data_IF_211953632267
#
_entry.id   IF_211953632267
#
_cell.length_a   1.000
_cell.length_b   1.000
_cell.length_c   1.000
_cell.angle_alpha   90.00
_cell.angle_beta   90.00
_cell.angle_gamma   90.00
#
_symmetry.space_group_name_H-M   'P 1'
#
loop_
_entity.id
_entity.type
_entity.pdbx_description
1 polymer ?
#
# COMPACT_ATOMS: atom_id res chain seq x y z
N UNK A 1 58.91 -30.92 55.81
CA UNK A 1 57.86 -31.97 56.14
C UNK A 1 56.30 -30.78 55.26
N UNK A 2 56.71 -30.56 53.95
CA UNK A 2 55.70 -29.80 53.51
C UNK A 2 54.75 -30.31 52.59
N UNK A 3 53.32 -29.42 53.17
CA UNK A 3 52.28 -30.11 52.52
C UNK A 3 51.76 -28.81 51.39
N UNK A 4 51.50 -29.11 50.37
CA UNK A 4 51.28 -28.66 49.14
C UNK A 4 49.67 -28.54 48.69
N UNK A 5 49.14 -27.56 49.01
CA UNK A 5 47.37 -27.12 48.86
C UNK A 5 47.38 -27.17 47.40
N UNK A 6 46.98 -28.21 46.50
CA UNK A 6 46.44 -27.51 44.89
C UNK A 6 45.16 -27.33 44.78
N UNK A 7 45.02 -26.25 44.64
CA UNK A 7 43.36 -25.43 44.38
C UNK A 7 43.20 -25.63 43.00
N UNK A 8 42.69 -26.45 42.44
CA UNK A 8 41.41 -27.02 41.39
C UNK A 8 40.93 -25.07 41.05
N UNK A 9 40.84 -24.69 40.52
CA UNK A 9 40.11 -23.63 40.07
C UNK A 9 39.04 -24.31 39.37
N UNK A 10 37.85 -24.13 38.90
CA UNK A 10 36.77 -24.66 38.02
C UNK A 10 36.52 -23.57 37.49
N UNK A 11 36.60 -23.34 36.00
CA UNK A 11 36.08 -22.39 35.02
C UNK A 11 34.99 -22.41 34.94
N UNK A 12 33.56 -22.25 35.09
CA UNK A 12 32.16 -22.62 34.57
C UNK A 12 32.25 -21.48 33.44
N UNK A 13 32.32 -22.23 32.12
CA UNK A 13 31.50 -21.88 31.09
C UNK A 13 30.06 -21.43 30.79
N UNK A 14 29.84 -20.05 31.66
CA UNK A 14 28.29 -19.84 30.71
C UNK A 14 28.07 -19.40 29.30
N UNK A 15 27.79 -20.57 28.21
CA UNK A 15 27.26 -20.01 27.40
C UNK A 15 25.88 -19.22 27.72
N UNK A 16 25.96 -18.09 27.32
CA UNK A 16 24.94 -16.64 27.10
C UNK A 16 24.34 -17.20 25.38
N UNK A 17 22.95 -18.36 25.63
CA UNK A 17 22.44 -17.88 24.29
C UNK A 17 22.04 -17.14 24.16
N UNK A 18 22.57 -16.41 22.94
CA UNK A 18 21.20 -14.87 22.67
C UNK A 18 20.51 -15.42 21.74
N UNK A 19 19.33 -15.62 22.21
CA UNK A 19 18.12 -15.56 21.45
C UNK A 19 17.76 -14.93 20.37
N UNK A 20 17.81 -15.03 19.32
CA UNK A 20 18.02 -14.04 17.91
C UNK A 20 16.66 -13.81 18.33
N UNK A 21 16.10 -12.59 18.27
CA UNK A 21 14.57 -12.03 18.27
C UNK A 21 14.48 -12.99 16.80
N UNK A 22 12.76 -12.95 16.72
CA UNK A 22 12.13 -13.91 15.07
C UNK A 22 12.56 -12.38 14.37
N UNK A 23 12.92 -12.71 13.14
CA UNK A 23 13.04 -11.78 11.93
C UNK A 23 11.46 -11.73 11.67
N UNK A 24 11.35 -10.26 12.30
CA UNK A 24 9.86 -10.50 11.57
C UNK A 24 9.14 -10.47 9.91
N UNK A 25 8.67 -11.09 9.76
CA UNK A 25 8.52 -11.39 8.04
C UNK A 25 8.32 -10.18 7.42
N UNK A 26 8.71 -9.86 6.47
CA UNK A 26 8.05 -9.23 5.31
C UNK A 26 6.62 -9.28 5.18
N UNK A 27 6.77 -10.45 4.97
CA UNK A 27 5.13 -10.20 4.31
C UNK A 27 4.09 -11.43 5.30
N UNK A 28 2.72 -10.79 5.08
CA UNK A 28 1.89 -11.60 6.01
C UNK A 28 0.79 -12.09 5.04
N UNK A 29 0.50 -13.06 5.47
CA UNK A 29 -1.08 -13.88 4.33
C UNK A 29 -1.85 -12.94 5.26
N UNK A 30 -2.86 -13.37 4.02
CA UNK A 30 -4.62 -12.38 4.00
C UNK A 30 -5.30 -13.51 3.52
N UNK A 31 -6.17 -14.40 3.72
CA UNK A 31 -6.64 -15.56 3.61
C UNK A 31 -8.07 -14.67 2.60
N UNK A 32 -8.54 -15.84 1.81
CA UNK A 32 -9.64 -15.28 1.19
C UNK A 32 -10.94 -15.37 1.74
N UNK A 33 -11.59 -14.73 2.11
CA UNK A 33 -13.00 -14.75 2.65
C UNK A 33 -12.80 -13.92 4.34
N UNK A 34 -11.59 -13.52 4.68
CA UNK A 34 -11.34 -12.41 5.55
C UNK A 34 -11.71 -10.79 5.03
N UNK A 35 -12.31 -10.23 6.55
CA UNK A 35 -12.62 -8.90 6.66
C UNK A 35 -11.90 -8.78 7.28
N UNK A 36 -10.40 -7.57 6.30
CA UNK A 36 -9.58 -6.60 7.08
C UNK A 36 -9.36 -5.12 7.21
N UNK A 37 -9.41 -4.95 8.12
CA UNK A 37 -9.35 -3.62 8.19
C UNK A 37 -8.33 -2.89 7.77
N UNK A 38 -7.87 -2.15 6.67
CA UNK A 38 -6.74 -1.49 5.77
C UNK A 38 -6.20 -0.34 6.30
N UNK A 39 -5.07 0.08 5.74
CA UNK A 39 -4.28 1.41 6.38
C UNK A 39 -4.38 1.26 7.75
N UNK A 40 -4.17 0.99 8.88
CA UNK A 40 -5.05 1.60 10.12
C UNK A 40 -5.76 2.56 10.11
N UNK A 41 -7.02 2.12 9.65
CA UNK A 41 -7.99 2.99 9.53
C UNK A 41 -9.50 2.26 10.09
N UNK A 42 -11.03 2.85 9.79
CA UNK A 42 -12.38 2.63 9.68
C UNK A 42 -12.29 1.78 8.09
N UNK A 43 -11.60 1.84 7.47
CA UNK A 43 -12.38 1.24 6.12
C UNK A 43 -11.94 -0.26 6.18
N UNK A 44 -12.69 -0.89 5.96
CA UNK A 44 -12.80 -2.65 5.65
C UNK A 44 -13.11 -3.08 4.17
N UNK A 45 -12.34 -3.93 4.05
CA UNK A 45 -12.58 -4.87 2.64
C UNK A 45 -12.81 -6.59 2.60
N UNK A 46 -13.37 -7.33 2.25
CA UNK A 46 -13.16 -8.01 2.11
C UNK A 46 -12.43 -8.89 0.80
N UNK A 47 -11.77 -9.98 1.57
CA UNK A 47 -10.76 -10.23 0.76
C UNK A 47 -11.37 -11.66 0.02
N UNK A 48 -11.48 -11.31 -1.61
CA UNK A 48 -12.08 -12.65 -2.46
C UNK A 48 -10.86 -13.81 -2.42
N UNK A 49 -9.62 -13.81 -2.56
CA UNK A 49 -8.74 -14.78 -2.75
C UNK A 49 -7.70 -14.25 -1.93
N UNK A 50 -6.41 -14.99 -1.71
CA UNK A 50 -5.11 -14.96 -0.75
C UNK A 50 -4.34 -13.35 -1.38
N UNK A 51 -3.78 -13.27 -0.47
CA UNK A 51 -3.10 -12.06 -0.31
C UNK A 51 -1.50 -11.84 0.47
N UNK A 52 -0.52 -11.37 0.11
CA UNK A 52 0.22 -11.01 0.84
C UNK A 52 0.70 -9.22 0.59
N UNK A 53 0.48 -9.55 2.38
CA UNK A 53 0.24 -8.17 2.91
C UNK A 53 1.96 -7.32 3.52
N UNK A 54 2.27 -6.80 2.95
CA UNK A 54 3.81 -6.32 3.32
C UNK A 54 3.55 -5.53 4.78
N UNK A 55 4.00 -6.14 5.54
CA UNK A 55 4.39 -5.25 6.89
C UNK A 55 5.27 -4.47 7.04
N UNK A 56 6.15 -3.77 6.46
CA UNK A 56 6.36 -2.41 6.26
C UNK A 56 5.60 -1.35 5.40
N UNK A 57 5.01 -0.69 5.75
CA UNK A 57 3.89 0.36 5.40
C UNK A 57 4.74 1.06 4.33
N UNK A 58 4.60 1.49 3.41
CA UNK A 58 4.79 2.46 2.68
C UNK A 58 4.96 4.36 3.06
N UNK A 59 3.69 4.68 3.76
CA UNK A 59 3.68 5.68 4.64
C UNK A 59 2.91 4.89 5.89
N UNK A 60 2.82 6.05 6.80
CA UNK A 60 2.13 5.55 7.64
C UNK A 60 0.05 5.43 7.60
N UNK A 61 -0.17 6.41 6.38
CA UNK A 61 -1.58 6.39 5.58
C UNK A 61 -1.76 5.27 4.49
N UNK A 62 -0.83 4.95 4.03
CA UNK A 62 -1.03 3.62 3.52
C UNK A 62 -0.83 1.78 3.81
N UNK A 63 -1.04 1.39 3.20
CA UNK A 63 -1.01 -0.41 2.79
C UNK A 63 -0.22 -1.02 1.91
N UNK A 64 0.15 -1.96 1.48
CA UNK A 64 0.31 -2.20 -0.29
C UNK A 64 0.49 -4.13 0.39
N UNK A 65 -0.55 -4.83 -0.83
CA UNK A 65 -0.54 -5.81 -1.10
C UNK A 65 -0.17 -6.46 -2.49
N UNK A 66 0.07 -7.94 -2.31
CA UNK A 66 0.68 -8.37 -3.10
C UNK A 66 0.05 -9.79 -3.82
N UNK A 67 0.02 -10.38 -4.92
CA UNK A 67 0.27 -12.22 -4.54
C UNK A 67 1.33 -12.53 -5.52
N UNK A 68 1.86 -12.22 -6.80
CA UNK A 68 3.31 -11.85 -7.40
C UNK A 68 4.58 -11.35 -7.02
N UNK A 69 4.08 -10.77 -6.30
CA UNK A 69 5.11 -9.43 -6.31
C UNK A 69 5.40 -8.43 -5.98
N UNK A 70 5.68 -7.09 -5.69
CA UNK A 70 5.88 -5.95 -6.01
C UNK A 70 6.18 -5.38 -7.75
N UNK A 71 5.41 -4.85 -8.18
CA UNK A 71 5.42 -4.87 -9.94
C UNK A 71 5.08 -5.61 -10.96
N UNK A 72 4.61 -6.78 -10.22
CA UNK A 72 3.65 -7.70 -11.18
C UNK A 72 2.49 -7.44 -10.86
N UNK A 73 1.29 -7.18 -8.87
CA UNK A 73 0.50 -6.55 -9.06
C UNK A 73 0.73 -5.72 -7.44
N UNK A 74 0.07 -4.97 -7.65
CA UNK A 74 -0.04 -4.27 -6.65
C UNK A 74 -1.07 -3.55 -6.14
N UNK A 75 -1.88 -3.59 -5.01
CA UNK A 75 -3.02 -3.02 -4.24
C UNK A 75 -2.22 -2.19 -3.33
N UNK A 76 -2.55 -1.41 -3.68
CA UNK A 76 -3.06 -0.23 -2.47
C UNK A 76 -3.93 0.32 -2.07
N UNK A 77 -3.58 0.74 -0.64
CA UNK A 77 -4.98 0.80 0.03
C UNK A 77 -4.56 2.15 0.78
N UNK A 78 -4.82 3.82 0.90
CA UNK A 78 -4.94 4.88 1.42
C UNK A 78 -5.53 5.25 1.72
N UNK A 79 -5.94 6.02 3.15
CA UNK A 79 -6.91 6.26 4.21
C UNK A 79 -6.26 7.19 5.13
N UNK A 80 -7.16 7.75 5.64
CA UNK A 80 -7.23 9.09 6.43
C UNK A 80 -6.20 10.39 6.04
N UNK A 81 -6.08 10.35 4.23
CA UNK A 81 -5.12 11.38 4.18
C UNK A 81 -5.69 12.80 4.47
N UNK A 82 -5.44 13.63 4.81
CA UNK A 82 -6.35 14.96 5.39
C UNK A 82 -5.50 15.96 4.77
N UNK A 83 -6.04 16.94 5.10
CA UNK A 83 -6.00 18.54 4.20
C UNK A 83 -3.98 18.38 4.12
N UNK A 84 -4.00 19.22 3.35
CA UNK A 84 -2.18 19.42 3.25
C UNK A 84 -1.63 18.59 3.26
N UNK A 85 -1.78 16.86 3.22
CA UNK A 85 -0.89 15.45 3.37
C UNK A 85 -0.69 15.06 1.81
N UNK A 86 0.07 14.63 1.74
CA UNK A 86 0.55 13.70 0.32
C UNK A 86 0.28 12.27 0.47
N UNK A 87 0.06 11.96 -1.12
CA UNK A 87 -0.09 10.85 -1.12
C UNK A 87 1.02 9.46 -0.88
N UNK A 88 1.96 10.14 -1.42
CA UNK A 88 3.14 9.51 -0.86
C UNK A 88 4.24 10.00 -0.04
N UNK A 89 5.50 9.77 0.19
CA UNK A 89 6.50 10.32 1.11
C UNK A 89 6.69 11.57 0.45
N UNK A 90 6.95 12.59 1.15
CA UNK A 90 7.55 13.39 0.49
C UNK A 90 8.96 13.12 0.48
N UNK A 91 9.00 13.42 -1.29
CA UNK A 91 10.56 13.35 -1.05
C UNK A 91 11.09 14.99 -1.16
N UNK A 92 12.35 14.80 -0.74
CA UNK A 92 12.76 16.27 -0.77
C UNK A 92 13.21 16.48 -1.75
N UNK A 93 13.07 16.45 -2.99
CA UNK A 93 13.01 17.05 -4.27
C UNK A 93 11.97 18.68 -4.15
N UNK A 94 12.90 19.73 -3.79
CA UNK A 94 12.71 20.73 -3.47
C UNK A 94 12.30 21.81 -5.09
N UNK A 95 12.29 21.04 -6.26
CA UNK A 95 12.05 21.05 -7.48
C UNK A 95 10.59 20.86 -8.15
N UNK A 96 10.20 19.99 -7.52
CA UNK A 96 9.23 19.36 -7.87
C UNK A 96 8.07 18.56 -6.96
N UNK A 97 7.80 19.51 -6.01
CA UNK A 97 6.83 18.89 -4.63
C UNK A 97 5.87 17.70 -4.97
N UNK A 98 5.49 17.13 -4.18
CA UNK A 98 4.02 16.22 -4.52
C UNK A 98 2.93 17.11 -4.19
N UNK A 99 2.16 17.15 -5.05
CA UNK A 99 0.24 17.94 -4.76
C UNK A 99 0.09 17.55 -3.23
N UNK A 100 -0.09 18.39 -2.94
CA UNK A 100 -0.94 17.83 -1.66
C UNK A 100 -2.44 17.77 -1.77
N UNK A 101 -3.44 17.11 -0.77
CA UNK A 101 -4.15 16.81 -0.68
C UNK A 101 -5.31 18.04 -0.23
N UNK A 102 -6.26 18.51 -0.90
CA UNK A 102 -7.58 19.38 -0.24
C UNK A 102 -8.73 18.80 0.15
N UNK A 103 -9.27 18.75 1.08
CA UNK A 103 -10.50 18.54 1.68
C UNK A 103 -11.75 18.94 0.91
N UNK A 104 -11.42 20.28 0.01
CA UNK A 104 -12.92 20.61 -0.30
C UNK A 104 -12.75 20.18 -2.15
N UNK A 105 -11.96 19.74 -2.12
CA UNK A 105 -11.46 18.92 -3.49
C UNK A 105 -12.97 18.79 -3.95
N UNK A 106 -13.43 18.88 -5.39
CA UNK A 106 -14.55 17.66 -6.22
C UNK A 106 -13.97 16.57 -6.73
N UNK A 107 -14.71 15.56 -6.81
CA UNK A 107 -14.32 13.99 -7.14
C UNK A 107 -13.74 14.16 -8.61
N UNK A 108 -13.85 15.09 -9.58
CA UNK A 108 -13.11 15.30 -10.71
C UNK A 108 -11.63 15.70 -9.96
N UNK A 109 -11.27 16.36 -9.72
CA UNK A 109 -10.35 16.95 -8.89
C UNK A 109 -9.41 16.14 -7.87
N UNK A 110 -9.90 15.34 -7.47
CA UNK A 110 -9.25 14.15 -7.35
C UNK A 110 -8.67 13.11 -8.32
N UNK A 111 -9.33 13.22 -9.23
CA UNK A 111 -8.47 12.60 -10.16
C UNK A 111 -7.40 13.15 -11.28
N UNK A 112 -7.41 14.17 -11.39
CA UNK A 112 -6.58 15.18 -11.49
C UNK A 112 -5.15 15.50 -10.53
N UNK A 113 -5.81 15.75 -9.44
CA UNK A 113 -4.53 15.70 -8.18
C UNK A 113 -3.72 14.03 -8.46
N UNK A 114 -4.27 13.31 -8.58
CA UNK A 114 -3.71 11.68 -9.02
C UNK A 114 -2.92 11.60 -9.92
N UNK A 115 -3.43 12.39 -11.12
CA UNK A 115 -2.60 12.11 -12.27
C UNK A 115 -1.30 13.00 -12.12
N UNK A 116 -1.15 14.19 -11.56
CA UNK A 116 -0.56 15.10 -11.21
C UNK A 116 0.62 14.43 -10.33
N UNK A 117 0.35 13.53 -9.10
CA UNK A 117 1.22 12.93 -8.02
C UNK A 117 1.96 11.94 -9.08
N UNK A 118 1.16 11.32 -9.10
CA UNK A 118 1.62 9.99 -10.07
C UNK A 118 2.72 10.87 -11.47
N UNK A 119 2.28 11.54 -12.01
CA UNK A 119 3.45 12.54 -13.01
C UNK A 119 4.67 12.96 -12.49
N UNK A 120 4.91 13.29 -11.19
CA UNK A 120 5.56 13.79 -10.00
C UNK A 120 6.61 12.66 -10.05
N UNK A 121 5.70 11.56 -9.38
CA UNK A 121 6.61 10.54 -8.81
C UNK A 121 7.14 9.07 -9.85
N UNK A 122 6.68 9.22 -10.82
CA UNK A 122 6.98 8.62 -11.86
C UNK A 122 8.18 9.05 -12.93
N UNK A 123 8.20 10.67 -12.81
CA UNK A 123 9.21 11.15 -13.77
C UNK A 123 9.77 11.52 -14.86
N UNK A 124 8.19 11.35 -15.69
CA UNK A 124 8.38 11.63 -16.94
C UNK A 124 7.70 10.24 -17.75
N UNK A 125 7.26 9.47 -16.94
CA UNK A 125 6.43 8.35 -17.45
C UNK A 125 5.11 8.94 -18.48
N UNK A 126 4.19 8.63 -19.37
CA UNK A 126 3.46 9.13 -19.80
C UNK A 126 2.23 8.23 -19.45
N UNK A 127 2.08 8.95 -17.99
CA UNK A 127 0.64 8.80 -17.35
C UNK A 127 -0.69 9.43 -17.50
N UNK A 128 -1.23 8.28 -17.87
CA UNK A 128 -2.69 8.57 -18.98
C UNK A 128 -4.12 8.23 -18.10
N UNK A 129 -4.72 8.95 -17.77
CA UNK A 129 -6.37 8.76 -17.01
C UNK A 129 -6.69 8.34 -18.32
N UNK A 130 -7.47 6.94 -18.56
CA UNK A 130 -8.21 6.28 -19.88
C UNK A 130 -9.85 6.47 -19.85
N UNK A 131 -10.31 6.34 -17.83
CA UNK A 131 -11.64 6.49 -18.12
C UNK A 131 -11.51 6.90 -16.55
N UNK A 132 -13.10 7.49 -16.47
CA UNK A 132 -13.24 8.05 -15.30
C UNK A 132 -15.45 8.42 -15.01
N UNK A 133 -15.30 7.72 -14.45
CA UNK A 133 -16.69 7.23 -13.46
C UNK A 133 -17.05 7.59 -11.88
N UNK A 134 -18.62 8.02 -11.81
CA UNK A 134 -19.13 7.90 -10.68
C UNK A 134 -18.92 6.71 -9.90
N UNK A 135 -18.70 6.55 -8.85
CA UNK A 135 -18.93 5.12 -8.12
C UNK A 135 -18.71 5.00 -6.54
N UNK A 136 -19.56 4.50 -5.55
CA UNK A 136 -19.55 4.70 -4.36
C UNK A 136 -17.95 3.72 -3.40
N UNK A 137 -17.40 4.01 -2.46
CA UNK A 137 -16.57 3.53 -1.87
C UNK A 137 -16.76 3.60 -0.40
N UNK A 138 -17.68 2.60 0.16
CA UNK A 138 -17.80 1.88 1.15
C UNK A 138 -19.22 3.07 1.49
N UNK A 139 -20.11 3.43 0.98
CA UNK A 139 -21.28 3.84 0.99
C UNK A 139 -21.39 5.06 0.68
N UNK A 140 -20.25 5.96 0.55
CA UNK A 140 -19.71 7.13 0.52
C UNK A 140 -19.86 7.69 -1.47
N UNK A 141 -20.59 8.71 -1.89
CA UNK A 141 -19.77 8.68 -2.96
C UNK A 141 -18.67 9.01 -2.84
N UNK A 142 -18.19 9.03 -4.50
CA UNK A 142 -16.73 8.85 -5.21
C UNK A 142 -16.73 8.92 -7.06
N UNK A 143 -15.13 8.62 -6.41
CA UNK A 143 -14.79 8.70 -8.08
C UNK A 143 -14.19 7.19 -8.01
N UNK A 144 -14.82 6.26 -9.41
CA UNK A 144 -13.73 5.33 -9.83
C UNK A 144 -12.91 6.03 -11.55
N UNK A 145 -11.96 5.47 -11.36
CA UNK A 145 -11.24 5.97 -12.59
C UNK A 145 -9.61 4.74 -13.11
N UNK A 146 -9.38 4.46 -14.82
CA UNK A 146 -8.89 3.95 -15.15
C UNK A 146 -7.66 4.35 -14.89
N UNK A 147 -6.29 4.33 -15.65
CA UNK A 147 -4.92 4.75 -15.60
C UNK A 147 -4.04 3.19 -16.91
N UNK A 148 -3.18 4.39 -17.47
CA UNK A 148 -2.21 3.89 -17.71
C UNK A 148 -1.00 4.53 -17.81
N UNK A 149 0.54 3.34 -17.81
CA UNK A 149 1.73 4.57 -17.65
C UNK A 149 2.53 3.08 -18.44
N UNK A 150 3.39 3.86 -18.61
CA UNK A 150 4.99 3.15 -19.19
C UNK A 150 6.21 3.03 -17.84
N UNK A 151 6.04 1.98 -16.99
CA UNK A 151 7.77 2.61 -16.02
C UNK A 151 8.81 2.86 -16.70
N UNK A 152 9.78 3.30 -15.65
CA UNK A 152 11.02 3.19 -15.89
C UNK A 152 11.62 2.15 -16.63
N UNK A 153 11.33 1.11 -16.58
CA UNK A 153 11.84 -0.23 -16.74
C UNK A 153 11.05 -1.07 -18.07
N UNK A 154 10.18 -0.04 -18.46
CA UNK A 154 9.58 0.26 -19.85
C UNK A 154 8.49 -0.91 -19.82
N UNK A 155 8.20 -1.09 -18.86
CA UNK A 155 6.94 -1.94 -18.85
C UNK A 155 5.74 -1.52 -18.72
N UNK A 156 4.69 -1.58 -19.95
CA UNK A 156 3.51 -0.68 -19.85
C UNK A 156 2.24 -1.67 -18.91
N UNK A 157 1.76 -0.69 -17.64
CA UNK A 157 0.69 -0.79 -16.59
C UNK A 157 -0.32 -0.40 -17.28
N UNK A 158 -1.60 -0.99 -16.47
CA UNK A 158 -2.52 -0.58 -16.18
C UNK A 158 -2.80 -0.56 -14.67
N UNK A 159 -3.62 0.37 -14.51
CA UNK A 159 -4.35 0.50 -12.84
C UNK A 159 -5.73 1.25 -13.05
N UNK A 160 -6.14 0.77 -12.06
CA UNK A 160 -7.93 1.10 -11.34
C UNK A 160 -7.63 1.68 -9.78
N UNK A 161 -8.28 2.76 -9.61
CA UNK A 161 -8.68 3.17 -8.57
C UNK A 161 -9.89 3.28 -8.11
N UNK A 162 -10.46 3.46 -6.79
CA UNK A 162 -11.66 4.10 -6.48
C UNK A 162 -11.38 4.85 -5.44
N UNK A 163 -11.60 6.10 -4.95
CA UNK A 163 -11.12 7.05 -4.25
C UNK A 163 -12.67 7.96 -3.67
N UNK A 164 -12.90 8.54 -2.38
CA UNK A 164 -13.84 9.09 -1.90
C UNK A 164 -13.16 10.10 -0.77
N UNK A 165 -14.38 10.87 -0.59
CA UNK A 165 -13.57 11.91 0.72
C UNK A 165 -14.75 11.70 2.02
N UNK A 166 -14.64 11.25 2.72
CA UNK A 166 -15.05 10.97 4.20
C UNK A 166 -14.74 11.71 5.18
N UNK A 167 -15.45 12.48 6.14
CA UNK A 167 -15.07 13.22 6.69
C UNK A 167 -13.69 14.30 6.44
N UNK A 168 -13.97 14.71 5.31
CA UNK A 168 -12.95 15.49 5.05
C UNK A 168 -11.48 14.87 4.91
N UNK A 169 -11.64 13.55 4.68
CA UNK A 169 -10.23 12.78 4.34
C UNK A 169 -10.69 11.98 3.43
N UNK A 170 -9.52 12.09 2.94
CA UNK A 170 -9.58 11.25 1.35
C UNK A 170 -9.50 9.67 2.03
N UNK A 171 -9.86 8.19 1.05
CA UNK A 171 -9.72 7.29 1.29
C UNK A 171 -9.51 6.98 -0.10
N UNK A 172 -8.80 5.83 -0.56
CA UNK A 172 -8.30 5.86 -1.65
C UNK A 172 -7.99 4.08 -1.98
N UNK A 173 -8.23 3.29 -2.73
CA UNK A 173 -7.68 1.93 -2.85
C UNK A 173 -7.77 2.05 -5.02
N UNK A 174 -5.74 1.53 -4.81
CA UNK A 174 -5.88 1.15 -5.87
C UNK A 174 -4.97 0.13 -6.36
N UNK A 175 -5.34 -0.22 -7.50
CA UNK A 175 -4.55 -1.67 -8.01
C UNK A 175 -4.03 -1.26 -9.74
N UNK A 176 -2.50 -1.70 -9.49
CA UNK A 176 -1.80 -1.48 -10.96
C UNK A 176 -1.02 -2.78 -11.02
N UNK A 177 -0.89 -3.35 -12.14
CA UNK A 177 -0.32 -4.42 -13.17
C UNK A 177 0.38 -4.61 -13.70
N UNK A 178 1.43 -5.05 -14.35
CA UNK A 178 1.72 -5.25 -16.04
C UNK A 178 0.47 -5.31 -16.98
N UNK A 179 0.19 -4.43 -18.14
CA UNK A 179 -0.97 -4.84 -18.84
C UNK A 179 -0.75 -6.09 -19.32
N UNK A 180 0.16 -6.94 -19.65
CA UNK A 180 0.30 -7.61 -20.15
C UNK A 180 -0.22 -8.91 -18.93
N UNK A 181 -1.51 -10.06 -18.87
CA UNK A 181 -1.02 -11.15 -18.10
C UNK A 181 -1.54 -10.76 -16.89
N UNK A 182 -0.59 -9.62 -16.18
CA UNK A 182 -1.10 -9.65 -14.66
C UNK A 182 -2.39 -9.00 -14.24
N UNK A 183 -2.57 -8.03 -14.90
CA UNK A 183 -3.80 -6.73 -15.07
C UNK A 183 -5.24 -7.45 -14.98
N UNK A 184 -5.65 -8.05 -16.20
CA UNK A 184 -6.71 -9.02 -16.43
C UNK A 184 -7.11 -10.14 -15.38
N UNK A 185 -5.65 -10.80 -14.95
CA UNK A 185 -5.70 -12.12 -13.88
C UNK A 185 -6.55 -11.52 -12.51
N UNK A 186 -6.08 -10.03 -12.34
CA UNK A 186 -6.70 -9.80 -10.93
C UNK A 186 -7.78 -9.28 -10.71
N UNK A 187 -7.98 -8.00 -11.83
CA UNK A 187 -8.80 -7.26 -11.58
C UNK A 187 -10.16 -6.89 -11.61
N UNK A 188 -11.01 -8.49 -11.38
CA UNK A 188 -12.15 -8.83 -11.17
C UNK A 188 -12.09 -9.21 -9.60
N UNK A 189 -11.59 -9.94 -8.84
CA UNK A 189 -11.19 -9.70 -7.77
C UNK A 189 -10.78 -8.62 -6.57
N UNK A 190 -9.97 -7.57 -7.58
CA UNK A 190 -9.92 -6.26 -6.89
C UNK A 190 -11.38 -5.10 -6.85
N UNK A 191 -11.75 -5.20 -8.43
CA UNK A 191 -13.48 -4.85 -8.11
C UNK A 191 -14.05 -5.45 -7.19
N UNK A 192 -14.45 -6.55 -6.62
CA UNK A 192 -14.87 -7.62 -6.02
C UNK A 192 -14.55 -6.50 -4.36
N UNK A 193 -13.43 -6.51 -4.32
CA UNK A 193 -12.78 -5.94 -2.66
C UNK A 193 -13.35 -4.74 -2.23
N UNK A 194 -13.07 -3.97 -3.84
CA UNK A 194 -13.37 -2.25 -3.55
C UNK A 194 -15.12 -1.99 -3.02
N UNK A 195 -16.10 -3.34 -4.10
CA UNK A 195 -17.19 -3.16 -3.56
C UNK A 195 -17.68 -3.65 -2.82
N UNK A 196 -16.79 -4.49 -1.55
CA UNK A 196 -17.49 -4.50 -0.27
C UNK A 196 -16.36 -3.87 0.82
N UNK A 197 -15.83 -2.62 0.10
CA UNK A 197 -15.29 -1.69 1.36
C UNK A 197 -16.90 -1.28 1.95
N UNK A 198 -16.20 -1.13 3.42
CA UNK A 198 -16.84 -1.02 4.57
C UNK A 198 -16.35 -0.12 5.28
N UNK A 199 -16.90 1.34 6.24
CA UNK A 199 -16.85 1.81 7.39
C UNK A 199 -17.09 1.45 8.65
N UNK A 200 -16.16 1.20 9.47
CA UNK A 200 -16.82 0.61 10.61
C UNK A 200 -15.79 1.82 11.91
#
# INVERSE_FOLDING_TARGET
MNWVFKLAAAVALATTMSAAAPAEARWQLVEAGDTRKVARSNLHVTVPVDWNRETRRPTSRSEVWTQDGLGLSELMFYAKIRDGETLFKRNQRKRNPLPEFDKDMLLTDLVEWYEDTANVTLGGSLFQIEEVKPAKLGGFDGVHFRYSYTGGDNVARLGEARAAIVDEKLYLISFEAPRLHYFDRYIAGVRSMMDSARFQ
#
